data_IF_893662555906
#
_entry.id   IF_893662555906
#
_cell.length_a   1.000
_cell.length_b   1.000
_cell.length_c   1.000
_cell.angle_alpha   90.00
_cell.angle_beta   90.00
_cell.angle_gamma   90.00
#
_symmetry.space_group_name_H-M   'P 1'
#
loop_
_entity.id
_entity.type
_entity.pdbx_description
1 polymer ?
#
# COMPACT_ATOMS: atom_id res chain seq x y z
N UNK A 1 -4.85 -50.44 -10.02
CA UNK A 1 -4.92 -49.49 -8.26
C UNK A 1 -5.18 -48.17 -8.78
N UNK A 2 -5.78 -47.77 -8.36
CA UNK A 2 -6.21 -46.01 -8.30
C UNK A 2 -6.00 -45.50 -6.77
N UNK A 3 -5.33 -44.51 -6.95
CA UNK A 3 -5.33 -43.72 -5.86
C UNK A 3 -6.35 -42.52 -5.82
N UNK A 4 -6.78 -42.58 -4.50
CA UNK A 4 -8.02 -41.81 -4.26
C UNK A 4 -7.26 -40.23 -4.16
N UNK A 5 -7.26 -39.13 -4.89
CA UNK A 5 -7.11 -37.62 -4.42
C UNK A 5 -7.77 -37.07 -3.13
N UNK A 6 -6.88 -36.69 -2.72
CA UNK A 6 -7.47 -36.16 -1.14
C UNK A 6 -8.38 -34.62 -1.80
N UNK A 7 -8.91 -34.44 -0.91
CA UNK A 7 -10.03 -33.12 -1.05
C UNK A 7 -9.33 -32.06 -0.67
N UNK A 8 -8.96 -30.94 -1.64
CA UNK A 8 -8.70 -29.66 -1.73
C UNK A 8 -9.46 -29.03 -0.93
N UNK A 9 -8.83 -29.16 0.89
CA UNK A 9 -9.67 -28.26 1.93
C UNK A 9 -9.11 -26.96 1.31
N UNK A 10 -9.82 -25.96 0.72
CA UNK A 10 -9.82 -24.73 0.80
C UNK A 10 -9.76 -23.91 1.79
N UNK A 11 -8.77 -23.40 2.17
CA UNK A 11 -7.70 -22.21 3.26
C UNK A 11 -8.62 -21.13 3.09
N UNK A 12 -9.58 -21.03 4.23
CA UNK A 12 -9.89 -19.52 3.91
C UNK A 12 -9.08 -18.28 5.02
N UNK A 13 -8.48 -17.72 4.51
CA UNK A 13 -7.94 -16.72 5.23
C UNK A 13 -8.85 -15.34 5.73
N UNK A 14 -8.84 -14.64 6.89
CA UNK A 14 -9.52 -13.75 7.49
C UNK A 14 -8.38 -12.68 7.89
N UNK A 15 -8.17 -11.61 7.16
CA UNK A 15 -7.25 -10.50 7.92
C UNK A 15 -8.20 -9.27 8.77
N UNK A 16 -7.46 -9.54 9.97
CA UNK A 16 -7.95 -7.85 10.52
C UNK A 16 -7.03 -6.79 10.88
N UNK A 17 -7.49 -5.62 10.81
CA UNK A 17 -6.12 -4.74 10.76
C UNK A 17 -6.95 -4.18 12.37
N UNK A 18 -5.81 -4.00 13.93
CA UNK A 18 -6.01 -3.29 14.68
C UNK A 18 -5.77 -1.84 15.15
N UNK A 19 -7.08 -1.01 14.98
CA UNK A 19 -6.91 0.30 14.97
C UNK A 19 -7.52 0.81 16.68
N UNK A 20 -6.37 1.02 17.51
CA UNK A 20 -7.06 1.28 18.67
C UNK A 20 -7.71 2.82 18.85
N UNK A 21 -8.35 3.12 19.52
CA UNK A 21 -8.77 4.35 20.01
C UNK A 21 -7.59 5.32 20.31
N UNK A 22 -6.83 5.07 20.91
CA UNK A 22 -5.81 5.82 21.79
C UNK A 22 -5.18 6.60 20.82
N UNK A 23 -4.67 5.84 19.28
CA UNK A 23 -4.13 6.11 18.35
C UNK A 23 -5.01 6.95 17.07
N UNK A 24 -6.49 7.19 18.00
CA UNK A 24 -7.30 8.21 16.79
C UNK A 24 -8.48 7.15 16.01
N UNK A 25 -8.33 6.07 16.41
CA UNK A 25 -9.73 4.83 15.71
C UNK A 25 -9.46 4.85 14.27
N UNK A 26 -10.53 4.58 13.47
CA UNK A 26 -10.70 4.87 12.08
C UNK A 26 -10.34 5.89 11.58
N UNK A 27 -9.40 6.28 11.17
CA UNK A 27 -9.40 6.78 9.82
C UNK A 27 -9.29 6.92 8.66
N UNK A 28 -9.81 5.93 7.87
CA UNK A 28 -9.88 5.54 6.47
C UNK A 28 -10.47 6.71 6.07
N UNK A 29 -12.09 7.02 6.32
CA UNK A 29 -12.21 8.30 5.38
C UNK A 29 -11.53 9.69 5.64
N UNK A 30 -10.80 10.27 6.31
CA UNK A 30 -9.50 11.04 6.86
C UNK A 30 -8.60 11.18 5.74
N UNK A 31 -8.39 9.95 6.13
CA UNK A 31 -6.51 9.82 5.37
C UNK A 31 -6.87 9.99 3.48
N UNK A 32 -8.15 9.36 3.21
CA UNK A 32 -8.28 9.22 1.65
C UNK A 32 -9.10 10.84 1.56
N UNK A 33 -9.80 11.47 2.29
CA UNK A 33 -10.00 12.89 1.99
C UNK A 33 -8.40 13.83 1.74
N UNK A 34 -7.74 13.56 3.04
CA UNK A 34 -6.33 14.89 2.67
C UNK A 34 -5.35 13.76 1.28
N UNK A 35 -6.16 12.76 1.34
CA UNK A 35 -4.59 12.64 0.15
C UNK A 35 -5.21 12.88 -1.26
N UNK A 36 -6.45 12.82 -1.20
CA UNK A 36 -7.04 13.40 -3.10
C UNK A 36 -6.74 14.57 -2.75
N UNK A 37 -6.80 15.46 -1.53
CA UNK A 37 -6.47 16.91 -2.24
C UNK A 37 -4.92 17.04 -1.91
N UNK A 38 -3.92 16.51 -1.86
CA UNK A 38 -2.67 16.81 -1.60
C UNK A 38 -1.84 15.60 -2.90
N UNK A 39 -2.40 14.58 -3.16
CA UNK A 39 -1.83 13.85 -4.19
C UNK A 39 -2.73 12.92 -5.13
N UNK A 40 -3.97 13.95 -5.66
CA UNK A 40 -5.06 13.31 -6.19
C UNK A 40 -4.56 12.50 -7.79
N UNK A 41 -5.43 11.72 -8.37
CA UNK A 41 -4.95 10.82 -8.68
C UNK A 41 -4.81 11.38 -10.23
N UNK A 42 -3.99 11.10 -11.26
CA UNK A 42 -3.03 11.82 -12.52
C UNK A 42 -4.25 12.39 -13.15
N UNK A 43 -5.49 11.48 -13.01
CA UNK A 43 -7.09 12.23 -13.98
C UNK A 43 -7.03 13.45 -13.34
N UNK A 44 -6.97 13.41 -11.94
CA UNK A 44 -8.00 14.44 -11.32
C UNK A 44 -7.29 16.13 -11.03
N UNK A 45 -5.93 16.04 -11.08
CA UNK A 45 -4.67 16.60 -11.19
C UNK A 45 -4.56 18.13 -12.20
N UNK A 46 -4.79 18.79 -11.61
CA UNK A 46 -4.70 20.60 -12.54
C UNK A 46 -3.27 20.74 -13.11
N UNK A 47 -3.42 21.07 -14.32
CA UNK A 47 -2.55 21.93 -15.29
C UNK A 47 -1.65 23.01 -14.31
N UNK A 48 -0.63 22.71 -14.15
CA UNK A 48 0.07 23.29 -13.55
C UNK A 48 0.67 23.20 -12.35
N UNK A 49 0.27 22.76 -11.72
CA UNK A 49 0.01 22.18 -9.97
C UNK A 49 0.88 21.20 -9.52
N UNK A 50 2.23 21.13 -8.63
CA UNK A 50 2.84 20.16 -8.35
C UNK A 50 2.91 18.96 -7.72
N UNK A 51 2.22 19.52 -6.83
CA UNK A 51 1.65 18.19 -5.74
C UNK A 51 2.78 17.85 -4.93
N UNK A 52 4.02 18.55 -4.34
CA UNK A 52 5.14 17.95 -3.78
C UNK A 52 5.46 17.68 -2.43
N UNK A 53 3.97 18.68 -1.71
CA UNK A 53 4.21 17.86 -0.88
C UNK A 53 3.05 16.49 -0.41
N UNK A 54 2.28 16.29 -1.70
CA UNK A 54 1.42 14.79 -1.27
C UNK A 54 2.28 14.12 -1.92
N UNK A 55 3.83 14.45 -2.42
CA UNK A 55 4.63 13.10 -3.07
C UNK A 55 5.42 12.55 -2.05
N UNK A 56 5.93 13.89 -1.04
CA UNK A 56 6.62 13.34 0.25
C UNK A 56 5.84 12.68 1.25
N UNK A 57 4.12 12.67 1.34
CA UNK A 57 3.53 11.87 1.98
C UNK A 57 2.88 10.79 1.27
N UNK A 58 2.59 10.52 0.28
CA UNK A 58 1.96 9.69 -0.63
C UNK A 58 2.32 8.86 -1.53
N UNK A 59 3.38 9.42 -2.02
CA UNK A 59 4.06 8.99 -3.31
C UNK A 59 5.29 7.84 -2.78
N UNK A 60 5.68 7.49 -1.67
CA UNK A 60 6.19 5.89 -1.59
C UNK A 60 5.73 4.96 -1.90
N UNK A 61 5.49 4.62 -3.33
CA UNK A 61 5.68 3.29 -3.53
C UNK A 61 6.49 1.81 -2.82
N UNK A 62 6.06 0.94 -2.23
CA UNK A 62 6.96 0.03 -2.40
C UNK A 62 8.05 0.04 -3.21
N UNK A 63 9.39 0.26 -3.03
CA UNK A 63 10.75 -0.03 -4.09
C UNK A 63 10.51 -0.96 -4.82
N UNK A 64 9.89 -1.11 -5.70
CA UNK A 64 10.61 -1.79 -6.62
C UNK A 64 11.49 -2.06 -7.51
N UNK A 65 12.69 -2.16 -6.11
CA UNK A 65 13.78 -3.05 -6.73
C UNK A 65 14.07 -4.48 -7.43
N UNK A 66 13.72 -3.73 -8.54
CA UNK A 66 14.52 -5.18 -9.14
C UNK A 66 15.73 -5.93 -8.57
N UNK A 67 15.47 -7.64 -8.26
CA UNK A 67 16.31 -8.10 -7.55
C UNK A 67 17.63 -7.65 -8.23
N UNK A 68 18.55 -7.15 -8.22
CA UNK A 68 19.76 -6.71 -8.34
C UNK A 68 20.26 -7.18 -7.37
N UNK A 69 21.51 -8.67 -7.13
CA UNK A 69 22.33 -9.26 -5.75
C UNK A 69 22.68 -8.39 -4.50
N UNK A 70 22.51 -7.01 -4.53
CA UNK A 70 22.98 -6.32 -3.89
C UNK A 70 22.24 -4.77 -3.88
N UNK A 71 20.98 -5.37 -4.32
CA UNK A 71 20.25 -3.61 -4.58
C UNK A 71 19.53 -2.79 -2.69
N UNK A 72 19.22 -3.18 -1.69
CA UNK A 72 19.73 -3.01 -0.48
C UNK A 72 21.03 -2.44 -0.22
N UNK A 73 22.09 -2.77 -0.54
CA UNK A 73 23.30 -2.49 0.11
C UNK A 73 23.84 -0.96 -0.41
N UNK A 74 23.10 -0.66 -1.54
CA UNK A 74 23.63 0.44 -2.66
C UNK A 74 23.07 1.54 -2.32
N UNK A 75 21.16 1.18 -1.39
CA UNK A 75 20.24 2.26 -0.85
C UNK A 75 20.56 2.74 -0.23
N UNK A 76 21.83 2.49 1.27
CA UNK A 76 21.97 3.74 2.17
C UNK A 76 21.47 3.39 3.36
N UNK A 77 20.38 2.67 3.69
CA UNK A 77 19.65 2.14 4.60
C UNK A 77 20.42 0.96 5.69
#
# INVERSE_FOLDING_TARGET
MSLPTTALTTLTFLYTTYNSISDGGDKHEAYYEDRRRLWPPIAERLPGERYDAGAKLYGFGTPMLSVVEDGYKNAGV
#
